data_IF_231390945788
#
_entry.id   IF_231390945788
#
_cell.length_a   1.000
_cell.length_b   1.000
_cell.length_c   1.000
_cell.angle_alpha   90.00
_cell.angle_beta   90.00
_cell.angle_gamma   90.00
#
_symmetry.space_group_name_H-M   'P 1'
#
loop_
_entity.id
_entity.type
_entity.pdbx_description
1 polymer ?
#
# COMPACT_ATOMS: atom_id res chain seq x y z
N UNK A 1 13.00 -15.64 7.87
CA UNK A 1 12.33 -14.49 8.60
C UNK A 1 11.18 -13.92 9.26
N UNK A 2 11.50 -13.62 10.33
CA UNK A 2 10.32 -14.19 11.18
C UNK A 2 9.28 -13.33 11.49
N UNK A 3 8.01 -13.29 11.47
CA UNK A 3 6.57 -11.98 11.39
C UNK A 3 7.08 -11.05 12.28
N UNK A 4 7.88 -10.79 13.22
CA UNK A 4 8.44 -9.78 13.52
C UNK A 4 9.13 -8.95 12.92
N UNK A 5 10.09 -9.20 12.35
CA UNK A 5 11.04 -8.60 11.50
C UNK A 5 9.94 -7.67 10.12
N UNK A 6 9.09 -8.34 9.56
CA UNK A 6 8.06 -7.91 8.55
C UNK A 6 7.29 -6.83 9.26
N UNK A 7 6.65 -6.76 10.54
CA UNK A 7 5.94 -6.16 10.90
C UNK A 7 6.54 -4.58 11.13
N UNK A 8 7.72 -4.84 11.81
CA UNK A 8 9.39 -3.75 11.76
C UNK A 8 9.20 -2.87 11.01
N UNK A 9 9.04 -3.50 9.40
CA UNK A 9 9.47 -2.79 7.90
C UNK A 9 7.91 -2.01 7.69
N UNK A 10 7.07 -2.35 8.31
CA UNK A 10 5.46 -1.67 8.20
C UNK A 10 5.84 -0.67 9.45
N UNK A 11 5.99 -0.65 10.51
CA UNK A 11 5.49 0.02 11.78
C UNK A 11 6.84 1.02 12.14
N UNK A 12 7.59 1.29 11.88
CA UNK A 12 9.06 1.98 12.09
C UNK A 12 8.64 2.95 11.15
N UNK A 13 8.51 2.80 10.07
CA UNK A 13 8.34 3.99 8.75
C UNK A 13 7.35 4.96 9.20
N UNK A 14 5.92 3.99 9.34
CA UNK A 14 4.83 4.48 9.95
C UNK A 14 4.97 4.89 11.39
N UNK A 15 5.74 4.64 12.44
CA UNK A 15 5.56 5.68 13.47
C UNK A 15 6.38 6.76 13.25
N UNK A 16 7.47 6.52 12.51
CA UNK A 16 8.48 8.03 12.10
C UNK A 16 7.51 9.05 11.57
N UNK A 17 6.94 8.89 10.45
CA UNK A 17 6.07 9.72 9.54
C UNK A 17 5.04 10.40 10.45
N UNK A 18 4.72 9.36 11.33
CA UNK A 18 3.45 10.39 12.03
C UNK A 18 3.55 10.75 13.49
N UNK A 19 4.87 10.45 13.79
CA UNK A 19 6.04 11.59 15.16
C UNK A 19 6.28 12.51 14.14
N UNK A 20 6.92 13.13 12.55
CA UNK A 20 6.96 14.17 12.22
C UNK A 20 5.33 14.86 11.94
N UNK A 21 4.69 14.24 11.32
CA UNK A 21 3.05 14.59 11.56
C UNK A 21 2.66 15.45 13.01
N UNK A 22 3.21 15.00 13.63
CA UNK A 22 2.32 15.06 14.83
C UNK A 22 3.21 17.06 15.39
N UNK A 23 4.40 16.26 15.41
CA UNK A 23 5.26 17.80 15.17
C UNK A 23 5.23 19.12 14.40
N UNK A 24 4.67 18.61 13.12
CA UNK A 24 3.81 19.73 11.91
C UNK A 24 2.92 20.03 12.56
N UNK A 25 1.94 19.73 12.96
CA UNK A 25 0.37 20.15 13.38
C UNK A 25 0.81 20.88 14.72
N UNK A 26 1.36 20.25 15.46
CA UNK A 26 1.73 21.08 16.55
C UNK A 26 2.55 22.52 16.71
N UNK A 27 3.19 22.60 15.69
CA UNK A 27 3.48 23.99 14.91
C UNK A 27 2.80 24.90 14.17
N UNK A 28 1.59 24.12 13.55
CA UNK A 28 0.65 24.89 12.92
C UNK A 28 -0.58 25.11 13.44
N UNK A 29 -0.10 24.89 15.50
CA UNK A 29 -1.34 25.52 16.23
C UNK A 29 -2.69 24.18 16.10
N UNK A 30 -2.40 22.92 15.24
CA UNK A 30 -3.83 22.56 14.65
C UNK A 30 -3.67 21.44 15.72
N UNK A 31 -2.92 20.80 16.67
CA UNK A 31 -3.31 19.99 17.46
C UNK A 31 -2.60 20.28 18.67
N UNK A 32 -3.14 20.39 20.02
CA UNK A 32 -2.28 20.25 21.02
C UNK A 32 -0.82 18.89 21.38
N UNK A 33 0.64 19.14 21.98
CA UNK A 33 1.03 18.23 21.99
C UNK A 33 0.85 17.94 23.29
N UNK A 34 0.60 16.38 23.05
CA UNK A 34 0.41 15.83 24.63
C UNK A 34 0.70 14.10 24.37
N UNK A 35 0.90 13.51 25.10
CA UNK A 35 1.29 12.01 25.85
C UNK A 35 -0.08 10.96 25.10
N UNK A 36 -1.37 11.59 25.24
CA UNK A 36 -2.09 11.45 24.51
C UNK A 36 -1.96 11.20 23.55
N UNK A 37 -1.84 12.34 22.41
CA UNK A 37 -1.52 12.34 21.24
C UNK A 37 -0.41 11.88 20.48
N UNK A 38 0.22 11.28 21.06
CA UNK A 38 1.86 10.83 20.89
C UNK A 38 1.01 9.25 20.68
N UNK A 39 0.69 8.78 22.05
CA UNK A 39 -0.06 7.48 22.09
C UNK A 39 -1.00 6.77 21.08
N UNK A 40 -1.64 8.04 20.66
CA UNK A 40 -2.68 7.15 19.66
C UNK A 40 -1.89 7.56 18.14
N UNK A 41 -1.17 7.75 18.14
CA UNK A 41 0.05 7.78 16.90
C UNK A 41 0.29 6.68 16.90
N UNK A 42 0.77 6.24 17.90
CA UNK A 42 1.58 4.70 18.17
C UNK A 42 0.92 3.64 18.41
N UNK A 43 -0.60 4.05 18.72
CA UNK A 43 -1.26 2.51 19.17
C UNK A 43 -2.18 2.59 17.94
N UNK A 44 -2.62 2.90 16.88
CA UNK A 44 -3.39 3.52 16.17
C UNK A 44 -4.95 4.45 16.55
N UNK A 45 -4.21 5.39 16.20
CA UNK A 45 -5.92 6.36 15.68
C UNK A 45 -6.88 5.65 14.88
N UNK A 46 -7.49 5.39 15.26
CA UNK A 46 -9.36 4.63 14.61
C UNK A 46 -9.91 5.53 13.91
N UNK A 47 -10.12 6.53 14.91
CA UNK A 47 -10.97 8.19 14.48
C UNK A 47 -10.02 8.81 13.24
N UNK A 48 -8.87 8.20 13.07
CA UNK A 48 -7.97 8.84 11.47
C UNK A 48 -7.80 10.58 11.44
N UNK A 49 -7.95 10.95 12.84
CA UNK A 49 -7.91 12.49 13.39
C UNK A 49 -6.86 12.95 13.06
N UNK A 50 -5.58 12.31 13.37
CA UNK A 50 -3.76 12.58 13.55
C UNK A 50 -3.43 12.04 12.08
N UNK A 51 -3.90 10.35 11.21
CA UNK A 51 -3.55 10.03 10.74
C UNK A 51 -4.58 8.78 9.60
N UNK A 52 -5.09 9.73 8.39
CA UNK A 52 -5.57 9.19 7.37
C UNK A 52 -5.17 8.61 6.48
N UNK A 53 -3.86 8.02 6.10
CA UNK A 53 -3.11 6.85 5.88
C UNK A 53 -3.01 5.66 6.45
N UNK A 54 -3.67 5.40 8.29
CA UNK A 54 -2.82 4.51 9.32
C UNK A 54 -4.21 3.33 8.78
N UNK A 55 -5.23 4.06 8.21
CA UNK A 55 -6.19 2.71 7.71
C UNK A 55 -5.73 1.33 6.76
N UNK A 56 -4.31 2.25 6.14
CA UNK A 56 -4.08 1.06 4.75
C UNK A 56 -2.92 0.12 5.64
N UNK A 57 -1.88 0.72 6.99
CA UNK A 57 -1.14 0.24 7.95
C UNK A 57 -1.59 -0.57 8.67
N UNK A 58 -2.84 -0.56 9.17
CA UNK A 58 -3.86 -1.62 10.09
C UNK A 58 -4.24 -2.81 9.28
N UNK A 59 -4.33 -2.54 7.88
CA UNK A 59 -4.86 -3.26 6.98
C UNK A 59 -3.64 -4.20 6.43
N UNK A 60 -2.36 -3.77 6.19
CA UNK A 60 -1.44 -4.55 6.39
C UNK A 60 -1.12 -5.61 7.28
N UNK A 61 -0.97 -4.90 8.75
CA UNK A 61 -1.36 -5.60 10.10
C UNK A 61 -1.97 -6.45 10.35
N UNK A 62 -3.11 -6.41 9.66
CA UNK A 62 -4.46 -7.39 9.63
C UNK A 62 -3.87 -8.84 9.17
N UNK A 63 -3.93 -8.25 7.80
CA UNK A 63 -3.44 -9.36 7.19
C UNK A 63 -2.30 -10.24 7.65
N UNK A 64 -1.27 -9.58 8.25
CA UNK A 64 0.14 -10.30 8.41
C UNK A 64 -0.21 -11.30 9.83
N UNK A 65 -1.01 -11.21 10.72
CA UNK A 65 -1.90 -11.91 11.98
C UNK A 65 -2.61 -12.53 11.45
N UNK A 66 -3.57 -12.24 10.30
CA UNK A 66 -4.14 -13.41 9.53
C UNK A 66 -3.14 -14.43 8.93
N UNK A 67 -1.97 -14.10 7.83
CA UNK A 67 -1.65 -15.13 7.76
C UNK A 67 -0.31 -15.67 8.34
N UNK A 68 0.09 -15.54 9.51
CA UNK A 68 0.40 -15.96 10.65
C UNK A 68 0.14 -17.38 11.23
N UNK A 69 -1.41 -16.55 11.50
CA UNK A 69 -2.37 -17.84 11.87
C UNK A 69 -2.31 -19.30 10.61
N UNK A 70 -2.93 -18.37 9.63
CA UNK A 70 -3.47 -19.59 8.73
C UNK A 70 -2.08 -20.18 8.51
N UNK A 71 -1.15 -19.51 8.11
CA UNK A 71 -0.09 -20.61 8.41
C UNK A 71 0.92 -21.51 9.37
N UNK A 72 0.68 -21.02 10.05
CA UNK A 72 0.77 -21.98 11.44
C UNK A 72 -0.28 -23.21 11.47
N UNK A 73 -0.88 -22.85 11.66
CA UNK A 73 -2.22 -24.27 11.40
C UNK A 73 -1.64 -25.14 10.43
N UNK A 74 -2.27 -24.65 9.16
CA UNK A 74 -2.77 -25.30 8.11
C UNK A 74 -1.01 -25.67 7.04
N UNK A 75 -1.48 -26.71 6.27
CA UNK A 75 -0.02 -26.86 5.18
C UNK A 75 -0.88 -27.36 4.13
N UNK A 76 -1.75 -27.43 3.70
CA UNK A 76 -2.44 -27.69 2.74
C UNK A 76 -2.52 -26.44 1.62
N UNK A 77 -1.96 -26.40 0.89
CA UNK A 77 -1.61 -25.26 -0.25
C UNK A 77 -3.56 -24.53 -0.38
N UNK A 78 -4.15 -25.32 -0.81
CA UNK A 78 -5.53 -25.36 -0.95
C UNK A 78 -6.55 -24.77 -0.13
N UNK A 79 -6.78 -25.56 0.86
CA UNK A 79 -7.41 -25.00 1.98
C UNK A 79 -6.49 -23.55 2.58
N UNK A 80 -5.38 -23.70 2.99
CA UNK A 80 -4.87 -21.91 2.80
C UNK A 80 -5.31 -20.85 2.32
N UNK A 81 -5.24 -21.27 0.97
CA UNK A 81 -5.81 -20.28 -0.42
C UNK A 81 -7.14 -19.99 0.07
N UNK A 82 -8.38 -21.09 0.13
CA UNK A 82 -9.87 -21.16 0.70
C UNK A 82 -9.82 -19.89 1.77
N UNK A 83 -9.08 -20.45 2.65
CA UNK A 83 -9.06 -19.71 4.03
C UNK A 83 -9.21 -18.18 4.13
N UNK A 84 -7.89 -17.71 3.46
CA UNK A 84 -7.96 -16.68 3.16
C UNK A 84 -8.29 -15.74 1.73
N UNK A 85 -9.04 -16.34 1.15
CA UNK A 85 -10.50 -16.03 0.79
C UNK A 85 -12.03 -15.74 1.42
N UNK A 86 -12.15 -16.77 2.77
CA UNK A 86 -13.40 -16.93 3.39
C UNK A 86 -12.96 -15.60 4.19
N UNK A 87 -11.46 -14.97 5.03
CA UNK A 87 -10.92 -14.29 5.48
C UNK A 87 -11.07 -12.97 4.93
N UNK A 88 -11.06 -12.85 3.55
CA UNK A 88 -11.37 -11.84 2.79
C UNK A 88 -12.90 -11.41 2.74
N UNK A 89 -13.34 -12.53 2.68
CA UNK A 89 -15.27 -12.62 2.60
C UNK A 89 -15.79 -11.83 3.64
N UNK A 90 -15.20 -11.93 4.70
CA UNK A 90 -15.68 -11.34 6.39
C UNK A 90 -15.39 -9.79 6.36
N UNK A 91 -14.22 -9.50 5.76
CA UNK A 91 -13.68 -8.37 5.61
C UNK A 91 -14.43 -7.20 5.01
N UNK A 92 -14.84 -7.94 3.93
CA UNK A 92 -15.92 -7.15 2.97
C UNK A 92 -17.32 -7.15 3.40
N UNK A 93 -18.10 -7.80 4.39
CA UNK A 93 -19.00 -7.77 5.06
C UNK A 93 -18.92 -6.78 5.99
N UNK A 94 -18.00 -6.79 6.87
CA UNK A 94 -17.48 -5.53 7.85
C UNK A 94 -17.25 -4.67 8.06
N UNK A 95 -16.62 -4.29 6.84
CA UNK A 95 -16.05 -2.85 6.71
C UNK A 95 -16.96 -1.62 5.31
N UNK A 96 -16.75 -0.55 5.06
CA UNK A 96 -17.66 0.30 4.53
C UNK A 96 -17.20 0.12 2.92
N UNK A 97 -17.90 -0.32 2.09
CA UNK A 97 -17.82 -1.68 1.25
C UNK A 97 -16.92 -0.55 -0.24
N UNK A 98 -17.32 0.16 -0.46
CA UNK A 98 -16.70 0.66 -2.17
C UNK A 98 -15.39 0.91 -2.10
N UNK A 99 -14.58 0.77 -1.14
CA UNK A 99 -13.15 0.78 -1.47
C UNK A 99 -12.49 -0.24 -0.98
N UNK A 100 -12.82 -0.92 0.10
CA UNK A 100 -12.00 -1.96 0.75
C UNK A 100 -11.92 -3.22 -0.21
N UNK A 101 -13.22 -3.54 -0.65
CA UNK A 101 -12.78 -5.26 -1.37
C UNK A 101 -11.75 -5.49 -2.68
N UNK A 102 -10.98 -4.35 -3.04
CA UNK A 102 -9.97 -4.56 -3.53
C UNK A 102 -9.18 -5.03 -2.41
N UNK A 103 -8.65 -4.36 -1.92
CA UNK A 103 -7.69 -4.36 -0.91
C UNK A 103 -7.93 -5.82 0.16
N UNK A 104 -9.16 -6.11 0.16
CA UNK A 104 -9.62 -7.57 1.30
C UNK A 104 -9.40 -8.91 0.12
N UNK A 105 -9.53 -8.13 -1.39
CA UNK A 105 -8.82 -9.82 -2.26
C UNK A 105 -7.46 -9.62 -2.66
N UNK A 106 -6.80 -8.22 -2.46
CA UNK A 106 -5.13 -8.44 -3.00
C UNK A 106 -4.68 -9.35 -2.53
N UNK A 107 -4.58 -9.87 -1.53
CA UNK A 107 -3.91 -10.41 -0.48
C UNK A 107 -3.90 -12.01 -1.11
N UNK A 108 -5.53 -12.23 -1.03
CA UNK A 108 -5.38 -14.24 -1.26
C UNK A 108 -5.10 -14.22 -2.53
N UNK A 109 -5.44 -13.07 -3.52
CA UNK A 109 -4.80 -13.19 -4.21
C UNK A 109 -3.25 -13.40 -4.88
N UNK A 110 -2.78 -12.30 -4.11
CA UNK A 110 -1.38 -13.27 -3.94
C UNK A 110 -0.49 -14.03 -3.62
N UNK A 111 -1.98 -14.93 -2.73
CA UNK A 111 -1.47 -16.08 -2.21
C UNK A 111 -1.75 -17.39 -3.04
N UNK A 112 -2.75 -16.86 -3.86
CA UNK A 112 -3.38 -18.09 -4.82
C UNK A 112 -2.02 -17.78 -6.11
N UNK A 113 -1.57 -16.71 -6.49
CA UNK A 113 -0.75 -16.71 -7.41
C UNK A 113 0.63 -17.59 -6.69
N UNK A 114 1.27 -17.20 -6.17
CA UNK A 114 2.42 -18.37 -4.87
C UNK A 114 2.29 -19.33 -5.18
N UNK A 115 1.30 -19.66 -4.59
CA UNK A 115 0.49 -20.86 -4.75
C UNK A 115 0.59 -21.96 -5.57
N UNK A 116 -0.02 -21.52 -6.99
CA UNK A 116 0.33 -22.00 -8.45
C UNK A 116 0.63 -21.50 -9.35
N UNK A 117 1.76 -20.36 -8.94
CA UNK A 117 2.70 -20.02 -10.12
C UNK A 117 2.74 -21.02 -11.09
N UNK A 118 3.42 -21.90 -11.10
CA UNK A 118 3.56 -22.90 -12.20
C UNK A 118 1.94 -23.41 -13.15
N UNK A 119 1.57 -23.56 -12.32
CA UNK A 119 0.08 -23.87 -13.31
C UNK A 119 -0.43 -22.23 -14.09
N UNK A 120 -0.24 -21.19 -13.10
CA UNK A 120 -0.48 -19.65 -13.71
C UNK A 120 0.79 -19.30 -15.01
N UNK A 121 2.23 -19.89 -14.51
CA UNK A 121 3.14 -19.24 -15.43
C UNK A 121 2.62 -20.29 -17.31
N UNK A 122 2.19 -21.23 -17.33
CA UNK A 122 1.90 -21.69 -18.56
C UNK A 122 1.01 -20.57 -19.44
N UNK A 123 0.05 -20.23 -18.31
CA UNK A 123 -1.05 -19.40 -19.32
C UNK A 123 0.07 -18.25 -19.55
N UNK A 124 0.21 -17.16 -18.51
CA UNK A 124 0.95 -16.15 -18.47
C UNK A 124 2.15 -16.01 -19.79
N UNK A 125 3.00 -17.05 -19.79
CA UNK A 125 3.84 -17.13 -20.88
C UNK A 125 3.33 -17.13 -21.89
N UNK A 126 2.30 -17.40 -22.32
CA UNK A 126 1.72 -17.72 -23.71
C UNK A 126 1.03 -16.50 -24.38
N UNK A 127 0.95 -15.48 -23.63
CA UNK A 127 0.29 -14.02 -24.13
C UNK A 127 1.68 -12.84 -24.67
N UNK A 128 1.52 -11.80 -25.43
CA UNK A 128 2.45 -11.14 -24.91
C UNK A 128 2.37 -10.01 -23.43
N UNK A 129 3.43 -9.60 -23.17
CA UNK A 129 3.39 -8.05 -21.75
C UNK A 129 2.37 -7.51 -22.39
N UNK A 130 2.15 -6.76 -23.69
CA UNK A 130 1.35 -5.73 -24.59
C UNK A 130 -0.09 -6.38 -24.50
N UNK A 131 -0.31 -7.07 -24.65
CA UNK A 131 -1.62 -8.04 -24.64
C UNK A 131 -2.08 -7.32 -23.00
N UNK A 132 -1.69 -7.77 -22.08
CA UNK A 132 -1.86 -7.42 -20.60
C UNK A 132 -2.41 -6.06 -20.55
N UNK A 133 -1.04 -4.91 -21.01
CA UNK A 133 -0.82 -3.51 -20.77
C UNK A 133 -2.48 -3.28 -21.01
N UNK A 134 -2.63 -4.10 -22.85
CA UNK A 134 -3.59 -3.41 -23.86
C UNK A 134 -5.07 -3.45 -22.71
N UNK A 135 -5.04 -4.79 -22.13
CA UNK A 135 -6.52 -5.67 -21.45
C UNK A 135 -6.91 -4.52 -20.17
N UNK A 136 -5.64 -4.16 -19.15
CA UNK A 136 -5.42 -3.10 -18.29
C UNK A 136 -6.09 -2.33 -18.34
N UNK A 137 -5.41 -1.24 -19.87
CA UNK A 137 -6.30 -0.02 -19.99
C UNK A 137 -7.39 -0.25 -20.71
N UNK A 138 -8.02 -1.09 -21.50
CA UNK A 138 -9.14 -1.36 -21.67
C UNK A 138 -10.49 -1.36 -20.72
N UNK A 139 -9.73 -2.03 -19.46
CA UNK A 139 -10.82 -2.14 -18.41
C UNK A 139 -10.62 -1.08 -17.80
N UNK A 140 -9.43 -0.30 -17.33
CA UNK A 140 -9.46 1.00 -16.49
C UNK A 140 -10.22 2.01 -17.76
N UNK A 141 -10.28 2.05 -18.17
CA UNK A 141 -11.19 3.02 -20.00
C UNK A 141 -12.59 2.28 -19.25
N UNK A 142 -13.15 1.30 -19.17
CA UNK A 142 -14.52 0.47 -19.64
C UNK A 142 -14.66 0.76 -18.07
N UNK A 143 -13.84 0.75 -16.92
CA UNK A 143 -14.12 1.07 -15.47
C UNK A 143 -14.74 2.68 -15.32
N UNK A 144 -13.74 3.85 -16.29
CA UNK A 144 -14.05 5.15 -16.39
C UNK A 144 -15.79 5.41 -16.88
N UNK A 145 -16.02 4.95 -17.87
CA UNK A 145 -17.01 4.83 -18.92
C UNK A 145 -18.31 4.42 -18.69
N UNK A 146 -17.86 2.91 -18.13
CA UNK A 146 -19.27 1.79 -17.41
C UNK A 146 -18.67 1.55 -16.00
N UNK A 147 -20.48 1.72 -15.38
CA UNK A 147 -20.10 1.55 -14.08
C UNK A 147 -19.97 2.80 -12.94
N UNK A 148 -20.80 3.24 -12.86
CA UNK A 148 -21.42 4.01 -11.45
C UNK A 148 -22.22 2.75 -10.34
N UNK A 149 -22.18 1.58 -10.98
CA UNK A 149 -23.12 0.26 -10.59
C UNK A 149 -22.30 -0.46 -9.31
N UNK A 150 -21.80 -0.43 -8.48
CA UNK A 150 -20.63 -1.35 -7.14
C UNK A 150 -20.68 -2.58 -7.64
N UNK A 151 -21.74 -3.89 -8.44
CA UNK A 151 -21.67 -4.82 -9.30
C UNK A 151 -20.69 -5.21 -9.92
N UNK A 152 -20.02 -4.47 -11.37
CA UNK A 152 -19.60 -4.95 -11.71
C UNK A 152 -18.24 -4.29 -11.54
N UNK A 153 -17.97 -3.17 -10.67
CA UNK A 153 -17.13 -2.22 -10.30
C UNK A 153 -15.85 -3.29 -9.81
N UNK A 154 -15.66 -4.14 -9.13
CA UNK A 154 -15.14 -4.81 -7.96
C UNK A 154 -14.20 -6.12 -8.99
N UNK A 155 -15.33 -6.77 -9.76
CA UNK A 155 -14.49 -8.10 -10.22
C UNK A 155 -13.72 -7.04 -11.70
N UNK A 156 -14.00 -6.26 -12.31
CA UNK A 156 -12.99 -5.29 -13.42
C UNK A 156 -11.71 -5.04 -12.80
N UNK A 157 -11.98 -4.05 -11.72
CA UNK A 157 -10.76 -3.55 -11.17
C UNK A 157 -9.59 -4.76 -10.73
N UNK A 158 -10.76 -6.00 -9.95
CA UNK A 158 -9.36 -7.22 -9.54
C UNK A 158 -8.40 -7.48 -10.82
N UNK A 159 -9.29 -8.13 -12.07
CA UNK A 159 -8.83 -8.31 -13.32
C UNK A 159 -7.77 -7.44 -13.84
N UNK A 160 -8.32 -5.75 -13.75
CA UNK A 160 -7.36 -4.98 -14.34
C UNK A 160 -6.09 -4.93 -13.08
N UNK A 161 -5.88 -5.41 -11.98
CA UNK A 161 -4.62 -5.88 -11.69
C UNK A 161 -3.93 -6.46 -11.70
N UNK A 162 -4.76 -7.78 -12.03
CA UNK A 162 -4.15 -8.70 -12.17
C UNK A 162 -3.14 -8.72 -13.48
N UNK A 163 -3.99 -8.14 -14.74
CA UNK A 163 -3.67 -7.73 -15.90
C UNK A 163 -2.22 -6.89 -15.73
N UNK A 164 -2.40 -6.16 -14.78
CA UNK A 164 -0.69 -5.03 -14.84
C UNK A 164 0.20 -5.39 -13.71
N UNK A 165 -0.40 -6.69 -13.11
CA UNK A 165 0.77 -7.29 -12.56
C UNK A 165 1.51 -8.43 -13.40
N UNK A 166 0.43 -8.86 -14.53
CA UNK A 166 1.20 -10.02 -15.33
C UNK A 166 2.04 -8.95 -15.98
N UNK A 167 1.33 -7.44 -16.50
CA UNK A 167 2.31 -6.98 -17.18
C UNK A 167 3.51 -6.39 -16.35
N UNK A 168 3.80 -6.40 -15.82
CA UNK A 168 4.74 -5.88 -14.81
C UNK A 168 5.82 -7.00 -14.56
N UNK A 169 5.43 -7.93 -14.09
CA UNK A 169 6.29 -9.19 -14.01
C UNK A 169 6.81 -9.46 -15.36
N UNK A 170 6.08 -9.29 -16.52
CA UNK A 170 7.05 -9.71 -17.58
C UNK A 170 7.60 -8.46 -18.36
N UNK A 171 7.35 -7.47 -18.26
CA UNK A 171 8.20 -6.65 -18.94
C UNK A 171 9.27 -6.05 -17.81
N UNK A 172 8.92 -5.75 -16.12
CA UNK A 172 10.00 -5.34 -15.64
C UNK A 172 10.61 -6.82 -14.85
N UNK A 173 10.90 -7.92 -15.07
CA UNK A 173 11.55 -9.17 -14.18
C UNK A 173 13.27 -8.91 -14.45
N UNK A 174 13.79 -7.42 -15.19
CA UNK A 174 14.64 -6.86 -15.18
C UNK A 174 15.26 -5.90 -14.80
N UNK A 175 14.35 -4.98 -14.13
CA UNK A 175 14.47 -3.73 -14.09
C UNK A 175 14.57 -2.99 -12.66
N UNK A 176 15.51 -3.14 -12.07
CA UNK A 176 16.07 -2.55 -10.49
C UNK A 176 15.61 -1.20 -10.31
N UNK A 177 15.08 -0.03 -11.18
CA UNK A 177 14.82 0.87 -10.82
C UNK A 177 13.34 0.56 -10.02
N UNK A 178 12.03 -0.59 -10.77
CA UNK A 178 11.21 -1.26 -10.48
C UNK A 178 10.99 -1.77 -9.38
N UNK A 179 11.87 -2.49 -9.22
CA UNK A 179 12.29 -2.94 -7.87
C UNK A 179 12.34 -1.79 -6.37
N UNK A 180 12.92 -0.62 -6.67
CA UNK A 180 13.21 0.22 -6.05
C UNK A 180 12.03 1.42 -5.36
N UNK A 181 11.22 1.51 -6.73
CA UNK A 181 9.79 1.74 -6.57
C UNK A 181 9.14 1.48 -5.31
N UNK A 182 8.66 -0.20 -5.80
CA UNK A 182 8.16 -1.07 -4.92
C UNK A 182 8.72 -0.82 -3.32
N UNK A 183 10.38 -0.91 -3.33
CA UNK A 183 10.70 -0.48 -1.86
C UNK A 183 10.31 0.53 -1.43
N UNK A 184 10.52 1.54 -1.68
CA UNK A 184 9.80 3.05 -1.38
C UNK A 184 8.43 3.19 -1.56
N UNK A 185 7.42 2.04 -2.14
CA UNK A 185 6.26 2.83 -2.61
C UNK A 185 5.19 2.90 -1.64
N UNK A 186 5.77 2.53 -0.06
CA UNK A 186 5.20 2.82 0.98
C UNK A 186 5.33 3.57 1.82
N UNK A 187 6.97 4.24 2.01
CA UNK A 187 7.27 5.30 2.33
C UNK A 187 6.40 6.73 1.56
N UNK A 188 6.38 6.43 0.10
CA UNK A 188 5.57 7.63 -0.21
C UNK A 188 4.09 7.22 -0.15
N UNK A 189 3.64 6.41 0.04
CA UNK A 189 2.00 6.20 0.62
C UNK A 189 2.12 6.89 1.73
N UNK A 190 2.69 6.81 2.65
CA UNK A 190 2.87 7.33 4.16
C UNK A 190 2.75 9.08 3.84
N UNK A 191 3.67 9.66 2.86
CA UNK A 191 3.72 10.56 2.61
C UNK A 191 3.29 11.58 1.92
N UNK A 192 2.58 10.72 0.89
CA UNK A 192 1.59 11.04 0.28
C UNK A 192 0.19 11.46 0.88
N UNK A 193 -0.30 10.43 1.99
CA UNK A 193 -1.14 10.82 3.03
C UNK A 193 -1.33 11.61 3.49
N UNK A 194 0.43 12.17 4.14
CA UNK A 194 0.38 13.34 4.71
C UNK A 194 -0.14 14.43 4.44
N UNK A 195 0.46 14.68 2.97
CA UNK A 195 0.21 15.14 2.14
C UNK A 195 -1.01 16.08 1.77
N UNK A 196 -1.69 14.94 1.16
CA UNK A 196 -3.26 14.96 0.59
C UNK A 196 -4.21 15.83 2.35
N UNK A 197 -3.67 15.15 3.56
CA UNK A 197 -5.20 15.05 4.33
C UNK A 197 -4.93 16.15 5.10
N UNK A 198 -2.90 17.20 5.21
CA UNK A 198 -3.19 17.50 6.06
C UNK A 198 -3.30 19.14 5.69
N UNK A 199 -2.74 19.21 4.11
CA UNK A 199 -2.67 20.71 3.32
C UNK A 199 -3.79 20.49 2.88
N UNK A 200 -5.49 19.83 2.85
CA UNK A 200 -6.07 20.31 2.79
C UNK A 200 -6.98 21.61 2.63
N UNK A 201 -6.19 22.22 3.77
CA UNK A 201 -6.66 23.72 3.97
C UNK A 201 -6.26 24.65 3.26
N UNK A 202 -5.02 24.39 2.93
CA UNK A 202 -4.13 24.97 2.06
C UNK A 202 -4.53 24.95 0.56
N UNK A 203 -5.44 23.82 0.09
CA UNK A 203 -5.91 23.56 -1.35
C UNK A 203 -6.95 23.91 -2.00
N UNK A 204 -7.72 24.76 -1.24
CA UNK A 204 -9.29 24.89 -1.39
C UNK A 204 -8.87 26.13 -2.06
N UNK A 205 -7.64 26.99 -2.09
CA UNK A 205 -7.75 28.02 -3.19
C UNK A 205 -6.73 27.89 -4.31
N UNK A 206 -5.71 26.85 -4.19
CA UNK A 206 -4.78 26.50 -5.59
C UNK A 206 -5.18 26.15 -6.59
N UNK A 207 -4.53 25.81 -7.45
CA UNK A 207 -4.62 24.96 -8.79
C UNK A 207 -4.05 23.53 -8.53
N UNK A 208 -4.88 22.43 -9.12
CA UNK A 208 -4.48 21.43 -9.19
C UNK A 208 -2.97 20.73 -9.45
N UNK A 209 -2.62 21.83 -10.62
CA UNK A 209 -1.11 21.62 -10.46
C UNK A 209 -0.20 22.29 -10.45
N UNK A 210 -0.27 23.01 -9.33
CA UNK A 210 0.82 23.95 -8.30
C UNK A 210 0.89 22.27 -6.60
N UNK A 211 -0.32 21.63 -6.93
CA UNK A 211 -0.33 20.67 -5.68
C UNK A 211 0.46 19.53 -6.32
N UNK A 212 0.21 18.68 -7.82
CA UNK A 212 1.36 18.28 -8.17
C UNK A 212 2.99 18.60 -8.19
N UNK A 213 2.95 19.53 -8.44
CA UNK A 213 4.51 20.11 -7.93
C UNK A 213 5.06 19.95 -6.95
N UNK A 214 4.10 20.15 -6.11
CA UNK A 214 4.53 20.31 -4.42
C UNK A 214 4.35 18.52 -3.84
N UNK A 215 3.63 17.83 -4.66
CA UNK A 215 4.12 16.94 -4.23
C UNK A 215 5.10 15.65 -5.21
N UNK A 216 5.44 16.13 -6.10
CA UNK A 216 6.26 15.77 -6.82
C UNK A 216 7.84 16.11 -6.52
N UNK A 217 8.14 17.26 -5.78
CA UNK A 217 8.80 18.00 -5.14
C UNK A 217 9.51 17.70 -3.41
N UNK A 218 8.75 17.10 -3.16
CA UNK A 218 8.24 16.29 -1.76
C UNK A 218 8.60 14.86 -2.18
N UNK A 219 8.15 14.25 -3.36
CA UNK A 219 8.58 13.28 -3.35
C UNK A 219 10.36 12.78 -4.22
N UNK A 220 10.61 13.95 -4.68
CA UNK A 220 12.17 13.96 -4.53
C UNK A 220 12.75 14.46 -3.19
N UNK A 221 12.22 15.08 -2.45
CA UNK A 221 12.99 15.51 -1.62
C UNK A 221 13.49 14.64 -0.22
N UNK A 222 11.85 13.68 -0.07
CA UNK A 222 12.19 12.43 0.19
C UNK A 222 13.07 11.48 -0.06
N UNK A 223 12.78 11.11 -1.15
CA UNK A 223 14.27 10.32 -1.91
C UNK A 223 15.59 10.75 -1.93
N UNK A 224 16.05 12.09 -1.79
CA UNK A 224 17.06 13.06 -1.19
C UNK A 224 17.48 12.19 -0.14
N UNK A 225 16.21 12.15 0.94
CA UNK A 225 16.97 12.28 2.19
C UNK A 225 17.21 10.52 2.78
N UNK A 226 16.17 9.88 1.91
CA UNK A 226 16.50 8.71 1.76
C UNK A 226 17.78 7.94 1.37
N UNK A 227 18.11 8.70 0.02
CA UNK A 227 19.24 8.28 -0.54
C UNK A 227 20.65 8.71 0.75
N UNK A 228 20.40 9.65 1.29
CA UNK A 228 21.18 10.64 2.13
C UNK A 228 21.27 9.83 3.59
N UNK A 229 20.18 9.19 4.34
CA UNK A 229 20.41 8.59 4.97
C UNK A 229 20.68 6.73 5.20
N UNK A 230 20.39 5.73 4.19
CA UNK A 230 21.49 4.90 3.44
C UNK A 230 22.73 5.21 3.17
N UNK A 231 23.30 5.94 2.68
CA UNK A 231 24.68 6.35 2.45
C UNK A 231 25.19 6.79 4.18
N UNK A 232 24.71 7.37 4.82
CA UNK A 232 25.10 7.97 6.49
C UNK A 232 25.23 6.28 7.39
N UNK A 233 24.35 5.56 6.51
CA UNK A 233 24.17 4.21 7.55
C UNK A 233 25.37 2.98 6.97
N UNK A 234 25.63 3.15 5.72
CA UNK A 234 27.07 2.26 4.56
C UNK A 234 28.01 3.08 4.97
N UNK A 235 28.32 4.24 5.19
CA UNK A 235 29.61 5.20 5.08
C UNK A 235 29.75 6.27 6.66
N UNK A 236 28.59 5.77 7.22
CA UNK A 236 28.67 6.78 8.92
C UNK A 236 29.81 5.82 9.09
N UNK A 237 30.45 6.40 9.94
CA UNK A 237 32.10 6.38 11.19
C UNK A 237 31.48 5.00 12.00
N UNK A 238 32.29 4.12 11.90
CA UNK A 238 32.74 3.28 13.03
C UNK A 238 32.79 4.22 14.50
N UNK A 239 31.40 4.66 15.54
CA UNK A 239 31.98 5.08 16.27
C UNK A 239 32.21 3.96 17.22
N UNK A 240 33.02 3.99 17.70
CA UNK A 240 33.63 2.67 18.50
C UNK A 240 33.16 3.56 20.04
#
# INVERSE_FOLDING_TARGET
MSWFFRMEKVLVPYWLVTLCKIIILALFGSVTFSIAVILKGFFFDLDKTIDSTMWFVLYIIVWYIVSALIFFFIRNKWLMTLLFFIVAGLFIMFVDLSNWAFYALGFPIGVLWRNYERTWSGLYDKLPASLYFILFILLAIANTSVIKSFSLGMPTTLLAAIFVLCFVNKFFQQQAWLEWIGKISFELYLIEGFWLYTTKSLYVGHSSFLNLLLYLGLLLVSYLLYLGGERLLQYGPILL
#
